data_IF_773773284948
#
_entry.id   IF_773773284948
#
_cell.length_a   1.000
_cell.length_b   1.000
_cell.length_c   1.000
_cell.angle_alpha   90.00
_cell.angle_beta   90.00
_cell.angle_gamma   90.00
#
_symmetry.space_group_name_H-M   'P 1'
#
loop_
_entity.id
_entity.type
_entity.pdbx_description
1 polymer ?
#
# COMPACT_ATOMS: atom_id res chain seq x y z
N UNK A 1 -3.05 68.99 3.24
CA UNK A 1 -2.37 68.29 2.28
C UNK A 1 -2.17 66.75 2.16
N UNK A 2 -2.21 65.66 1.82
CA UNK A 2 -2.03 64.42 2.31
C UNK A 2 -0.86 63.92 2.65
N UNK A 3 -0.49 63.26 3.98
CA UNK A 3 0.95 62.56 3.88
C UNK A 3 0.28 61.18 3.09
N UNK A 4 1.14 61.26 1.89
CA UNK A 4 1.58 60.20 1.32
C UNK A 4 2.76 59.41 2.49
N UNK A 5 2.44 58.43 2.51
CA UNK A 5 2.81 57.33 3.40
C UNK A 5 4.10 56.97 2.60
N UNK A 6 5.67 56.93 3.35
CA UNK A 6 6.79 57.36 2.87
C UNK A 6 7.07 55.25 2.47
N UNK A 7 6.15 54.35 2.50
CA UNK A 7 6.28 53.19 2.26
C UNK A 7 6.32 52.44 1.25
N UNK A 8 6.81 51.82 0.31
CA UNK A 8 6.41 51.16 -0.43
C UNK A 8 6.91 49.56 -1.07
N UNK A 9 6.41 48.84 -1.82
CA UNK A 9 6.58 47.17 -1.96
C UNK A 9 7.42 47.30 -3.45
N UNK A 10 8.58 46.41 -3.29
CA UNK A 10 8.86 45.84 -4.98
C UNK A 10 9.11 44.33 -4.96
N UNK A 11 8.79 43.92 -5.74
CA UNK A 11 8.67 42.50 -6.28
C UNK A 11 10.31 42.19 -7.06
N UNK A 12 10.98 41.21 -6.36
CA UNK A 12 12.00 41.16 -7.31
C UNK A 12 12.52 39.88 -7.39
N UNK A 13 11.68 39.19 -8.99
CA UNK A 13 11.58 37.75 -9.20
C UNK A 13 13.54 37.33 -9.68
N UNK A 14 13.68 36.14 -8.57
CA UNK A 14 14.81 35.76 -9.18
C UNK A 14 15.08 35.46 -10.32
N UNK A 15 14.76 35.53 -11.73
CA UNK A 15 14.74 35.10 -13.24
C UNK A 15 14.35 36.50 -14.07
N UNK A 16 13.98 37.27 -13.43
CA UNK A 16 13.89 38.81 -14.13
C UNK A 16 15.08 39.16 -14.53
N UNK A 17 16.13 39.17 -14.65
CA UNK A 17 17.63 39.78 -14.74
C UNK A 17 18.75 38.89 -15.50
N UNK A 18 18.02 37.06 -15.96
CA UNK A 18 19.02 36.40 -16.32
C UNK A 18 19.68 36.93 -17.58
N UNK A 19 19.41 38.05 -18.45
CA UNK A 19 20.01 38.73 -19.20
C UNK A 19 21.25 39.15 -19.16
N UNK A 20 21.18 40.05 -18.09
CA UNK A 20 21.89 41.16 -17.28
C UNK A 20 23.04 40.31 -16.34
N UNK A 21 22.26 39.31 -15.29
CA UNK A 21 22.61 38.39 -14.07
C UNK A 21 22.84 37.30 -14.58
N UNK A 22 23.51 36.06 -15.66
CA UNK A 22 23.43 35.16 -15.96
C UNK A 22 23.84 34.52 -15.05
N UNK A 23 24.60 34.38 -13.72
CA UNK A 23 25.05 33.88 -12.72
C UNK A 23 23.83 33.83 -11.44
N UNK A 24 23.04 34.69 -11.88
CA UNK A 24 21.46 34.96 -11.06
C UNK A 24 21.14 32.59 -10.35
N UNK A 25 21.43 32.75 -9.13
CA UNK A 25 20.40 31.52 -8.96
C UNK A 25 19.18 32.07 -7.89
N UNK A 26 18.32 30.93 -8.04
CA UNK A 26 17.14 30.86 -6.74
C UNK A 26 17.47 31.56 -5.50
N UNK A 27 18.65 30.93 -4.91
CA UNK A 27 18.60 31.40 -3.51
C UNK A 27 19.61 33.18 -3.21
N UNK A 28 20.26 33.31 -4.13
CA UNK A 28 20.98 34.41 -5.13
C UNK A 28 21.57 34.77 -6.55
N UNK A 29 20.83 36.13 -6.13
CA UNK A 29 19.96 36.98 -7.18
C UNK A 29 20.56 38.42 -7.41
N UNK A 30 20.04 39.19 -8.32
CA UNK A 30 20.27 40.76 -8.43
C UNK A 30 19.46 41.01 -9.69
N UNK A 31 18.56 41.83 -9.24
CA UNK A 31 17.15 42.25 -10.08
C UNK A 31 17.42 43.31 -11.07
N UNK A 32 17.70 43.92 -12.27
CA UNK A 32 17.80 45.53 -12.68
C UNK A 32 16.56 46.31 -12.72
N UNK A 33 15.72 47.09 -11.94
CA UNK A 33 15.00 47.48 -11.81
C UNK A 33 14.51 48.95 -13.32
N UNK A 34 13.63 48.79 -13.64
CA UNK A 34 13.28 49.22 -14.74
C UNK A 34 13.14 51.17 -14.77
N UNK A 35 12.87 51.56 -13.32
CA UNK A 35 13.67 52.56 -13.17
C UNK A 35 14.19 52.89 -11.71
N UNK A 36 15.53 53.69 -11.54
CA UNK A 36 16.19 54.09 -10.57
C UNK A 36 15.17 54.25 -9.07
N UNK A 37 15.84 53.63 -8.27
CA UNK A 37 14.66 54.31 -6.75
C UNK A 37 15.51 55.18 -5.98
N UNK A 38 14.93 56.27 -6.09
CA UNK A 38 15.48 57.31 -4.83
C UNK A 38 15.37 56.97 -3.65
N UNK A 39 15.83 56.93 -2.73
CA UNK A 39 16.10 56.85 -1.21
C UNK A 39 16.58 57.98 -0.65
N UNK A 40 15.63 58.89 -0.27
CA UNK A 40 16.63 60.31 0.70
C UNK A 40 16.60 60.42 2.04
N UNK A 41 17.75 60.23 3.05
CA UNK A 41 17.33 59.90 4.31
C UNK A 41 18.14 58.59 4.69
N UNK A 42 17.53 58.60 6.21
CA UNK A 42 17.81 56.46 6.47
C UNK A 42 16.54 55.97 6.27
N UNK A 43 16.62 54.63 6.12
CA UNK A 43 15.68 53.48 5.30
C UNK A 43 16.23 52.35 5.59
N UNK A 44 15.26 51.47 6.00
CA UNK A 44 15.18 50.08 6.79
C UNK A 44 14.90 49.49 4.87
N UNK A 45 14.80 48.52 4.95
CA UNK A 45 14.71 47.26 4.30
C UNK A 45 13.66 45.90 5.04
N UNK A 46 12.61 45.67 4.80
CA UNK A 46 12.33 44.17 5.45
C UNK A 46 11.58 42.99 3.92
N UNK A 47 11.90 42.15 4.64
CA UNK A 47 11.44 41.12 3.47
C UNK A 47 9.86 40.80 4.19
N UNK A 48 8.98 41.11 3.27
CA UNK A 48 7.53 41.26 3.35
C UNK A 48 6.56 39.79 3.01
N UNK A 49 7.43 39.35 1.91
CA UNK A 49 7.06 38.27 1.52
C UNK A 49 8.46 37.07 0.42
N UNK A 50 8.25 36.25 0.06
CA UNK A 50 8.87 34.98 -0.57
C UNK A 50 8.12 33.95 -1.08
N UNK A 51 8.33 33.78 -2.39
CA UNK A 51 7.66 32.60 -3.00
C UNK A 51 9.37 31.95 -3.32
N UNK A 52 9.01 30.54 -2.90
CA UNK A 52 9.95 29.20 -3.04
C UNK A 52 8.97 28.27 -3.61
N UNK A 53 9.61 27.96 -4.71
CA UNK A 53 8.94 26.86 -5.72
C UNK A 53 8.65 25.39 -5.43
N UNK A 54 7.81 24.62 -5.50
CA UNK A 54 7.58 23.42 -3.94
C UNK A 54 8.06 22.32 -4.88
N UNK A 55 9.33 22.28 -5.72
CA UNK A 55 10.23 21.32 -6.58
C UNK A 55 10.72 20.86 -5.55
N UNK A 56 10.41 20.52 -4.14
CA UNK A 56 11.69 20.17 -3.43
C UNK A 56 11.51 18.60 -3.67
N UNK A 57 12.27 17.95 -4.81
CA UNK A 57 12.14 16.09 -4.41
C UNK A 57 12.36 15.83 -3.15
N UNK A 58 11.36 15.23 -2.12
CA UNK A 58 11.71 14.46 -0.80
C UNK A 58 13.06 13.50 -0.98
N UNK A 59 12.53 12.87 -2.21
CA UNK A 59 13.23 11.79 -2.58
C UNK A 59 14.58 12.09 -4.01
N UNK A 60 15.65 12.23 -3.52
CA UNK A 60 16.64 11.90 -4.22
C UNK A 60 17.58 11.11 -4.49
N UNK A 61 17.99 10.84 -5.79
CA UNK A 61 19.17 10.01 -5.95
C UNK A 61 20.02 9.51 -4.93
N UNK A 62 20.41 10.35 -3.81
CA UNK A 62 21.33 10.13 -2.56
C UNK A 62 20.51 9.97 -1.38
N UNK A 63 19.45 10.11 -1.21
CA UNK A 63 18.59 9.73 0.22
C UNK A 63 17.08 9.54 0.39
N UNK A 64 17.28 7.89 -0.06
CA UNK A 64 16.04 7.13 0.00
C UNK A 64 16.85 5.68 0.39
N UNK A 65 15.99 5.73 1.60
CA UNK A 65 16.02 4.35 2.30
C UNK A 65 14.70 3.31 2.14
N UNK A 66 15.04 2.19 1.17
CA UNK A 66 13.90 1.32 0.92
C UNK A 66 14.21 0.40 1.63
N UNK A 67 13.25 0.39 2.61
CA UNK A 67 13.29 -1.44 3.20
C UNK A 67 11.78 -1.96 2.71
N UNK A 68 12.41 -3.87 2.46
CA UNK A 68 11.65 -4.55 1.83
C UNK A 68 11.60 -5.32 3.63
N UNK A 69 9.91 -5.63 4.04
CA UNK A 69 10.04 -6.47 4.92
C UNK A 69 9.19 -7.84 4.61
N UNK A 70 9.72 -8.47 4.66
CA UNK A 70 8.79 -9.87 4.33
C UNK A 70 8.33 -10.55 5.53
N UNK A 71 7.07 -10.44 5.51
CA UNK A 71 6.32 -11.54 6.65
C UNK A 71 6.61 -12.90 6.46
N UNK A 72 7.31 -14.03 6.86
CA UNK A 72 7.50 -15.02 6.91
C UNK A 72 6.44 -15.73 7.27
N UNK A 73 5.23 -15.40 6.06
CA UNK A 73 3.59 -16.37 6.41
C UNK A 73 4.74 -18.23 6.87
N UNK A 74 4.31 -18.53 8.13
CA UNK A 74 4.20 -20.02 8.55
C UNK A 74 2.93 -20.59 8.30
N UNK A 75 3.26 -21.19 6.65
CA UNK A 75 2.07 -21.50 6.62
C UNK A 75 2.35 -23.34 7.69
N UNK A 76 1.40 -22.87 8.50
CA UNK A 76 1.21 -24.72 9.11
C UNK A 76 0.97 -25.86 8.41
N UNK A 77 1.68 -26.42 7.74
CA UNK A 77 1.46 -27.58 6.94
C UNK A 77 0.65 -28.48 8.18
N UNK A 78 -0.05 -28.76 8.16
CA UNK A 78 -0.61 -29.89 8.75
C UNK A 78 -0.77 -30.96 7.31
N UNK A 79 -0.05 -31.48 7.69
CA UNK A 79 0.32 -32.59 6.32
C UNK A 79 -1.04 -34.10 6.02
N UNK A 80 -2.12 -33.96 7.01
CA UNK A 80 -3.45 -34.42 6.55
C UNK A 80 -4.29 -33.62 8.01
N UNK A 81 -5.59 -33.57 7.43
CA UNK A 81 -6.72 -33.43 8.44
C UNK A 81 -8.05 -35.04 8.46
N UNK A 82 -7.92 -35.53 9.63
CA UNK A 82 -8.81 -36.73 9.71
C UNK A 82 -9.70 -36.40 10.29
N UNK A 83 -11.06 -36.87 9.14
CA UNK A 83 -12.14 -36.95 8.91
C UNK A 83 -13.34 -38.15 9.84
N UNK A 84 -13.82 -37.93 11.27
CA UNK A 84 -14.00 -39.16 11.59
C UNK A 84 -15.49 -38.88 10.90
N UNK A 85 -15.90 -39.79 9.91
CA UNK A 85 -17.59 -39.89 9.85
C UNK A 85 -18.15 -41.08 9.98
N UNK A 86 -19.55 -40.69 10.65
CA UNK A 86 -20.32 -41.81 11.22
C UNK A 86 -21.64 -42.07 10.35
N UNK A 87 -21.80 -43.05 9.84
CA UNK A 87 -23.13 -43.24 8.87
C UNK A 87 -24.00 -44.09 10.16
N UNK A 88 -25.21 -43.72 10.28
CA UNK A 88 -26.26 -44.88 10.90
C UNK A 88 -26.70 -45.73 9.46
N UNK A 89 -26.89 -46.47 9.44
CA UNK A 89 -27.17 -47.97 8.80
C UNK A 89 -28.68 -48.72 9.20
N UNK A 90 -29.20 -48.67 8.86
CA UNK A 90 -30.68 -49.21 9.55
C UNK A 90 -30.87 -50.68 8.38
N UNK A 91 -31.33 -51.40 9.60
CA UNK A 91 -31.59 -52.97 9.16
C UNK A 91 -32.57 -53.58 7.85
N UNK A 92 -31.87 -54.03 6.92
CA UNK A 92 -32.23 -54.60 5.85
C UNK A 92 -31.80 -53.80 4.49
N UNK A 93 -31.20 -52.65 4.49
CA UNK A 93 -30.42 -51.66 3.37
C UNK A 93 -29.65 -52.40 2.41
N UNK A 94 -29.19 -52.24 1.18
CA UNK A 94 -28.89 -53.09 0.56
C UNK A 94 -27.00 -52.22 0.47
N UNK A 95 -26.13 -53.00 0.36
CA UNK A 95 -24.72 -52.54 0.00
C UNK A 95 -24.28 -51.67 -0.72
N UNK A 96 -25.46 -50.95 -2.29
CA UNK A 96 -25.48 -49.91 -2.79
C UNK A 96 -26.09 -48.91 -1.83
N UNK A 97 -26.99 -49.22 -1.17
CA UNK A 97 -27.25 -47.93 -0.19
C UNK A 97 -26.70 -47.46 0.87
N UNK A 98 -25.93 -48.26 1.17
CA UNK A 98 -24.57 -48.28 1.90
C UNK A 98 -23.60 -47.13 1.94
N UNK A 99 -22.83 -47.62 0.36
CA UNK A 99 -21.89 -46.99 -0.03
C UNK A 99 -22.56 -45.23 -0.53
N UNK A 100 -23.49 -45.33 -0.89
CA UNK A 100 -24.23 -44.17 -1.59
C UNK A 100 -24.28 -43.20 -0.15
N UNK A 101 -24.84 -43.36 0.88
CA UNK A 101 -25.10 -42.50 2.19
C UNK A 101 -23.25 -42.17 2.63
N UNK A 102 -22.51 -43.45 2.40
CA UNK A 102 -21.29 -42.91 2.74
C UNK A 102 -20.15 -42.22 1.75
N UNK A 103 -20.56 -41.99 0.77
CA UNK A 103 -20.56 -41.16 -0.38
C UNK A 103 -20.48 -39.64 -0.22
N UNK A 104 -22.23 -39.54 0.25
CA UNK A 104 -22.35 -38.20 0.36
C UNK A 104 -22.10 -37.78 1.33
N UNK A 105 -21.46 -38.29 2.62
CA UNK A 105 -21.38 -38.13 3.95
C UNK A 105 -19.73 -37.43 3.77
N UNK A 106 -19.40 -38.42 2.87
CA UNK A 106 -17.74 -37.75 2.84
C UNK A 106 -17.78 -36.16 1.91
N UNK A 107 -18.48 -36.05 0.64
CA UNK A 107 -18.41 -34.97 -0.23
C UNK A 107 -19.25 -33.69 0.75
N UNK A 108 -20.42 -34.02 1.77
CA UNK A 108 -20.65 -33.05 2.91
C UNK A 108 -19.41 -32.28 3.76
N UNK A 109 -19.10 -32.90 3.92
CA UNK A 109 -17.61 -32.84 4.85
C UNK A 109 -16.00 -32.34 4.16
N UNK A 110 -16.10 -32.85 3.40
CA UNK A 110 -14.48 -32.42 2.16
C UNK A 110 -14.58 -32.14 1.24
N UNK A 111 -16.03 -31.48 0.55
CA UNK A 111 -16.20 -31.10 -0.40
C UNK A 111 -16.34 -31.78 -1.94
N UNK A 112 -16.85 -31.14 -2.87
CA UNK A 112 -17.02 -32.21 -4.23
C UNK A 112 -16.13 -32.61 -4.92
N UNK A 113 -14.47 -31.75 -4.46
CA UNK A 113 -13.28 -32.79 -5.08
C UNK A 113 -12.39 -33.42 -4.56
N UNK A 114 -13.28 -34.22 -3.85
CA UNK A 114 -12.70 -35.50 -3.59
C UNK A 114 -12.14 -36.26 -4.70
N UNK A 115 -11.97 -36.50 -5.25
CA UNK A 115 -11.30 -37.74 -6.20
C UNK A 115 -11.17 -38.91 -5.48
N UNK A 116 -12.17 -39.71 -5.75
CA UNK A 116 -12.60 -41.35 -5.65
C UNK A 116 -11.12 -41.68 -6.54
N UNK A 117 -10.53 -41.84 -6.31
CA UNK A 117 -9.38 -43.09 -7.01
C UNK A 117 -10.50 -44.90 -6.42
N UNK A 118 -11.27 -44.72 -7.51
CA UNK A 118 -12.43 -45.51 -7.85
C UNK A 118 -11.47 -47.48 -7.61
N UNK A 119 -10.12 -47.40 -7.13
CA UNK A 119 -9.49 -49.01 -6.62
C UNK A 119 -8.62 -48.96 -5.50
N UNK A 120 -9.13 -48.10 -4.58
CA UNK A 120 -8.34 -48.54 -3.55
C UNK A 120 -9.31 -48.39 -1.87
N UNK A 121 -10.04 -49.24 -1.57
CA UNK A 121 -10.88 -48.82 -0.22
C UNK A 121 -11.18 -50.62 0.17
N UNK A 122 -9.90 -50.93 0.48
CA UNK A 122 -9.95 -51.99 1.90
C UNK A 122 -10.83 -51.69 2.91
N UNK A 123 -12.16 -52.10 2.82
CA UNK A 123 -13.36 -51.80 3.89
C UNK A 123 -12.85 -52.79 5.19
N UNK A 124 -12.38 -52.25 5.92
CA UNK A 124 -12.53 -52.94 7.57
C UNK A 124 -13.86 -52.45 8.11
N UNK A 125 -14.85 -53.96 7.74
CA UNK A 125 -16.08 -53.63 8.75
C UNK A 125 -16.24 -54.74 9.65
N UNK A 126 -15.63 -53.70 11.01
CA UNK A 126 -15.50 -54.77 11.99
C UNK A 126 -17.49 -54.81 12.43
N UNK A 127 -18.45 -55.76 12.79
CA UNK A 127 -19.38 -56.03 13.15
C UNK A 127 -19.42 -56.05 14.22
N UNK A 128 -19.66 -55.06 15.24
CA UNK A 128 -19.92 -55.16 16.85
C UNK A 128 -21.02 -56.42 17.43
N UNK A 129 -20.70 -57.57 17.53
CA UNK A 129 -21.51 -58.13 18.22
C UNK A 129 -21.69 -57.16 19.57
N UNK A 130 -23.43 -57.82 19.65
CA UNK A 130 -24.24 -57.43 20.93
C UNK A 130 -24.24 -59.08 21.69
N UNK A 131 -23.91 -58.57 22.89
CA UNK A 131 -23.35 -59.45 24.48
C UNK A 131 -22.11 -60.43 24.13
#
# INVERSE_FOLDING_TARGET
MAQENENFYITLPSNASMNYFPSNTQASFRTKLARPITLTGEWEVGLSEIFIPRTWFNIGNHNNKYSITYEETKIVEKDYVEYRIRVKIDQGITDEEVISKINQSIEEKCGRSVFFLHWITKYQCTRRSRL
#
